data_IF_763096782473
#
_entry.id   IF_763096782473
#
_cell.length_a   1.000
_cell.length_b   1.000
_cell.length_c   1.000
_cell.angle_alpha   90.00
_cell.angle_beta   90.00
_cell.angle_gamma   90.00
#
_symmetry.space_group_name_H-M   'P 1'
#
loop_
_entity.id
_entity.type
_entity.pdbx_description
1 polymer ?
#
# COMPACT_ATOMS: atom_id res chain seq x y z
N UNK A 1 -21.23 -27.99 26.25
CA UNK A 1 -22.58 -27.94 25.51
C UNK A 1 -22.63 -26.84 24.68
N UNK A 2 -21.99 -26.75 23.36
CA UNK A 2 -21.92 -25.89 22.13
C UNK A 2 -23.12 -26.10 21.36
N UNK A 3 -24.24 -24.98 21.39
CA UNK A 3 -25.05 -24.71 20.79
C UNK A 3 -24.72 -24.65 18.99
N UNK A 4 -24.44 -25.68 18.50
CA UNK A 4 -24.38 -25.37 16.82
C UNK A 4 -25.65 -24.68 16.44
N UNK A 5 -25.77 -23.87 15.70
CA UNK A 5 -26.83 -23.06 14.70
C UNK A 5 -26.54 -23.48 13.47
N UNK A 6 -27.78 -24.96 13.06
CA UNK A 6 -27.79 -25.34 11.67
C UNK A 6 -28.67 -23.85 10.94
N UNK A 7 -28.20 -23.30 10.34
CA UNK A 7 -28.81 -22.78 8.78
C UNK A 7 -29.59 -23.68 7.80
N UNK A 8 -30.50 -23.76 8.10
CA UNK A 8 -31.44 -25.01 7.34
C UNK A 8 -31.22 -24.19 5.58
N UNK A 9 -31.23 -24.53 5.04
CA UNK A 9 -31.53 -23.97 3.18
C UNK A 9 -33.26 -24.35 3.05
N UNK A 10 -33.58 -23.18 3.22
CA UNK A 10 -34.50 -22.58 2.41
C UNK A 10 -34.60 -21.63 1.35
N UNK A 11 -34.91 -21.50 0.07
CA UNK A 11 -34.71 -20.35 -0.80
C UNK A 11 -33.75 -20.43 -1.44
N UNK A 12 -32.87 -21.39 -1.65
CA UNK A 12 -31.81 -21.31 -3.48
C UNK A 12 -32.53 -21.67 -4.76
N UNK A 13 -32.94 -20.69 -4.97
CA UNK A 13 -33.57 -20.78 -6.96
C UNK A 13 -32.53 -21.22 -8.17
N UNK A 14 -32.29 -22.02 -8.53
CA UNK A 14 -31.46 -21.69 -9.80
C UNK A 14 -31.31 -20.70 -10.56
N UNK A 15 -29.82 -20.16 -10.54
CA UNK A 15 -30.08 -19.13 -11.84
C UNK A 15 -30.97 -19.16 -13.19
N UNK A 16 -31.16 -20.15 -13.46
CA UNK A 16 -32.25 -20.56 -14.99
C UNK A 16 -33.75 -19.78 -14.81
N UNK A 17 -34.19 -19.69 -13.55
CA UNK A 17 -35.80 -19.18 -13.16
C UNK A 17 -35.52 -18.13 -13.13
N UNK A 18 -34.35 -17.10 -12.91
CA UNK A 18 -34.45 -15.90 -12.84
C UNK A 18 -34.21 -15.16 -14.39
N UNK A 19 -33.58 -15.57 -15.18
CA UNK A 19 -33.78 -15.06 -16.78
C UNK A 19 -35.05 -14.86 -17.29
N UNK A 20 -36.20 -15.97 -17.27
CA UNK A 20 -37.71 -15.90 -17.61
C UNK A 20 -38.15 -14.68 -16.62
N UNK A 21 -37.94 -14.60 -15.45
CA UNK A 21 -38.44 -13.34 -14.64
C UNK A 21 -37.68 -12.21 -15.27
N UNK A 22 -36.88 -11.64 -15.53
CA UNK A 22 -36.24 -10.75 -16.76
C UNK A 22 -36.81 -10.43 -17.59
N UNK A 23 -36.92 -11.29 -17.99
CA UNK A 23 -37.39 -11.74 -19.83
C UNK A 23 -39.00 -10.84 -19.81
N UNK A 24 -39.54 -11.42 -18.97
CA UNK A 24 -40.71 -11.23 -18.68
C UNK A 24 -41.53 -9.74 -18.05
N UNK A 25 -40.22 -8.71 -17.70
CA UNK A 25 -40.28 -7.41 -17.05
C UNK A 25 -39.76 -6.59 -18.19
N UNK A 26 -39.31 -7.01 -19.07
CA UNK A 26 -39.27 -5.80 -20.45
C UNK A 26 -40.55 -5.88 -21.64
N UNK A 27 -41.07 -4.59 -21.13
CA UNK A 27 -42.21 -3.99 -22.26
C UNK A 27 -41.77 -4.26 -23.68
N UNK A 28 -42.71 -5.02 -23.95
CA UNK A 28 -42.32 -5.18 -25.39
C UNK A 28 -43.90 -4.42 -26.07
N UNK A 29 -43.20 -3.41 -25.69
CA UNK A 29 -44.26 -1.98 -26.80
C UNK A 29 -43.21 -1.54 -28.04
N UNK A 30 -43.98 -2.22 -29.35
CA UNK A 30 -43.27 -0.85 -30.14
C UNK A 30 -43.93 0.23 -29.73
N UNK A 31 -43.05 1.56 -29.44
CA UNK A 31 -43.39 2.92 -29.22
C UNK A 31 -42.85 3.39 -30.23
N UNK A 32 -42.87 4.19 -31.36
CA UNK A 32 -42.50 5.05 -32.33
C UNK A 32 -41.90 5.90 -31.19
N UNK A 33 -40.49 5.92 -31.63
CA UNK A 33 -39.59 7.02 -30.79
C UNK A 33 -39.76 8.17 -31.28
N UNK A 34 -40.45 8.87 -30.52
CA UNK A 34 -40.90 10.28 -30.79
C UNK A 34 -39.28 11.03 -29.97
N UNK A 35 -38.96 12.12 -30.34
CA UNK A 35 -37.06 12.51 -29.95
C UNK A 35 -37.67 13.12 -28.51
N UNK A 36 -37.50 12.28 -27.51
CA UNK A 36 -37.34 13.07 -26.33
C UNK A 36 -35.59 13.21 -25.93
N UNK A 37 -34.61 13.08 -27.02
CA UNK A 37 -33.70 12.81 -27.51
C UNK A 37 -32.31 13.67 -26.96
N UNK A 38 -32.80 15.25 -26.29
CA UNK A 38 -32.22 16.43 -26.28
C UNK A 38 -31.23 16.63 -25.01
N UNK A 39 -31.86 15.90 -23.42
CA UNK A 39 -31.54 16.28 -22.30
C UNK A 39 -31.19 14.57 -21.96
N UNK A 40 -30.67 13.76 -22.69
CA UNK A 40 -30.44 12.46 -22.06
C UNK A 40 -28.61 12.25 -22.27
N UNK A 41 -28.32 12.65 -23.80
CA UNK A 41 -26.93 12.91 -24.24
C UNK A 41 -25.91 13.98 -23.08
N UNK A 42 -26.26 15.31 -22.34
CA UNK A 42 -25.52 16.00 -21.55
C UNK A 42 -25.13 14.56 -20.10
N UNK A 43 -26.19 13.61 -19.63
CA UNK A 43 -26.03 13.00 -18.46
C UNK A 43 -25.26 11.88 -18.86
N UNK A 44 -25.36 11.09 -20.38
CA UNK A 44 -24.28 9.86 -20.59
C UNK A 44 -22.84 10.80 -20.55
N UNK A 45 -22.55 12.52 -21.17
CA UNK A 45 -21.49 12.57 -21.17
C UNK A 45 -20.66 12.99 -19.85
N UNK A 46 -21.77 13.11 -18.76
CA UNK A 46 -21.15 13.54 -17.30
C UNK A 46 -21.05 12.00 -16.75
N UNK A 47 -21.46 10.88 -16.95
CA UNK A 47 -21.09 9.75 -16.84
C UNK A 47 -20.13 9.34 -17.10
N UNK A 48 -19.77 9.32 -18.53
CA UNK A 48 -18.48 9.07 -18.70
C UNK A 48 -17.05 10.09 -18.42
N UNK A 49 -17.06 10.84 -18.03
CA UNK A 49 -16.45 11.85 -17.47
C UNK A 49 -15.96 11.68 -15.95
N UNK A 50 -17.44 11.39 -15.05
CA UNK A 50 -17.03 10.64 -14.17
C UNK A 50 -16.14 9.39 -13.68
N UNK A 51 -16.58 8.83 -14.81
CA UNK A 51 -15.95 7.61 -14.99
C UNK A 51 -14.60 7.52 -15.27
N UNK A 52 -14.24 8.08 -15.96
CA UNK A 52 -12.74 8.50 -16.53
C UNK A 52 -12.22 8.68 -15.24
N UNK A 53 -12.36 9.70 -14.38
CA UNK A 53 -11.47 10.31 -13.39
C UNK A 53 -11.59 9.02 -12.19
N UNK A 54 -12.60 8.15 -12.01
CA UNK A 54 -12.79 7.38 -11.42
C UNK A 54 -11.54 5.89 -12.02
N UNK A 55 -11.62 5.73 -13.26
CA UNK A 55 -10.66 5.31 -14.00
C UNK A 55 -9.09 5.33 -13.23
N UNK A 56 -9.08 6.53 -12.89
CA UNK A 56 -7.66 7.38 -12.67
C UNK A 56 -7.02 7.08 -11.16
N UNK A 57 -8.17 6.66 -10.60
CA UNK A 57 -7.68 6.36 -8.79
C UNK A 57 -7.62 4.50 -8.92
N UNK A 58 -7.47 3.82 -9.64
CA UNK A 58 -7.18 2.25 -9.59
C UNK A 58 -5.69 2.50 -9.81
N UNK A 59 -4.38 3.08 -10.41
CA UNK A 59 -3.17 3.20 -10.11
C UNK A 59 -3.02 3.95 -9.16
N UNK A 60 -3.72 4.92 -8.34
CA UNK A 60 -3.22 5.83 -7.48
C UNK A 60 -3.36 5.01 -6.20
N UNK A 61 -4.45 3.96 -5.88
CA UNK A 61 -4.91 3.37 -5.12
C UNK A 61 -3.84 2.04 -5.11
N UNK A 62 -3.57 1.83 -6.27
CA UNK A 62 -2.40 0.99 -6.40
C UNK A 62 -0.99 1.25 -5.80
N UNK A 63 -0.70 2.53 -6.08
CA UNK A 63 0.54 3.05 -5.43
C UNK A 63 0.61 3.74 -3.99
N UNK A 64 -0.50 4.03 -3.44
CA UNK A 64 -0.67 3.72 -2.00
C UNK A 64 -0.73 2.48 -1.25
N UNK A 65 -1.20 1.34 -1.98
CA UNK A 65 -0.89 0.05 -1.39
C UNK A 65 0.47 -0.51 -1.29
N UNK A 66 1.00 -0.21 -2.10
CA UNK A 66 2.62 -0.51 -2.28
C UNK A 66 3.88 0.47 -1.75
N UNK A 67 3.13 1.72 -1.60
CA UNK A 67 4.12 2.65 -0.45
C UNK A 67 3.24 2.09 1.19
N UNK A 68 2.36 1.69 1.35
CA UNK A 68 1.97 1.10 2.74
C UNK A 68 2.50 -0.04 3.14
N UNK A 69 2.19 -0.90 2.36
CA UNK A 69 3.32 -2.39 2.22
C UNK A 69 4.58 -2.22 2.79
N UNK A 70 5.51 -0.92 2.06
CA UNK A 70 6.50 -1.36 2.05
C UNK A 70 6.79 -0.87 3.64
N UNK A 71 6.10 0.42 3.89
CA UNK A 71 6.44 0.79 5.41
C UNK A 71 6.22 -0.02 6.26
N UNK A 72 5.04 -0.57 6.28
CA UNK A 72 4.55 -1.71 7.34
C UNK A 72 5.62 -2.70 7.27
N UNK A 73 6.58 -3.35 6.17
CA UNK A 73 7.41 -4.07 6.30
C UNK A 73 8.59 -3.80 6.89
N UNK A 74 8.78 -2.43 6.58
CA UNK A 74 10.10 -2.14 7.24
C UNK A 74 9.92 -1.58 9.00
N UNK A 75 8.49 -1.45 9.34
CA UNK A 75 8.31 -1.09 10.69
C UNK A 75 8.34 -2.53 11.29
N UNK A 76 7.94 -3.86 10.80
CA UNK A 76 7.99 -5.29 11.33
C UNK A 76 9.40 -5.28 11.47
N UNK A 77 10.48 -5.37 10.64
CA UNK A 77 11.56 -5.18 10.44
C UNK A 77 12.54 -4.65 11.97
N UNK A 78 11.97 -3.23 12.22
CA UNK A 78 12.53 -2.66 13.09
C UNK A 78 12.09 -3.10 14.92
N UNK A 79 10.62 -3.81 14.32
CA UNK A 79 10.16 -4.06 15.24
C UNK A 79 10.46 -5.54 16.01
N UNK A 80 10.95 -6.13 15.04
CA UNK A 80 12.01 -7.25 14.85
C UNK A 80 13.39 -7.39 15.61
N UNK A 81 14.22 -6.16 15.74
CA UNK A 81 15.42 -5.72 15.29
C UNK A 81 15.45 -5.04 16.77
N UNK A 82 14.20 -4.62 17.40
CA UNK A 82 14.00 -4.03 19.12
C UNK A 82 14.08 -5.48 19.79
N UNK A 83 13.61 -6.29 19.37
CA UNK A 83 12.81 -7.75 20.44
C UNK A 83 14.25 -8.44 19.87
N UNK A 84 14.95 -8.33 19.43
CA UNK A 84 16.37 -8.67 19.83
C UNK A 84 17.69 -8.15 20.08
N UNK A 85 17.45 -7.12 20.08
CA UNK A 85 18.31 -5.92 21.29
C UNK A 85 17.87 -5.88 22.49
N UNK A 86 16.50 -6.06 23.24
CA UNK A 86 16.16 -5.97 24.19
C UNK A 86 15.98 -7.32 24.64
N UNK A 87 16.17 -8.59 24.07
CA UNK A 87 16.44 -9.84 24.57
C UNK A 87 17.68 -10.02 24.82
N UNK A 88 18.85 -9.15 24.10
CA UNK A 88 19.86 -9.80 24.03
C UNK A 88 20.83 -8.68 25.59
N UNK A 89 19.68 -7.55 25.87
CA UNK A 89 20.09 -6.68 26.91
C UNK A 89 19.52 -7.15 28.70
N UNK A 90 18.13 -8.30 28.04
CA UNK A 90 17.66 -8.99 29.20
C UNK A 90 18.77 -9.79 29.64
N UNK A 91 19.56 -10.61 28.93
CA UNK A 91 20.60 -11.99 29.33
C UNK A 91 21.70 -11.04 29.68
N UNK A 92 22.55 -9.85 29.23
CA UNK A 92 23.57 -9.01 29.87
C UNK A 92 23.04 -8.68 31.18
N UNK A 93 21.70 -7.96 31.02
CA UNK A 93 21.40 -7.72 32.97
C UNK A 93 21.63 -8.95 33.77
N UNK A 94 20.68 -10.26 33.09
CA UNK A 94 21.12 -11.35 34.18
C UNK A 94 22.39 -12.11 34.37
N UNK A 95 23.19 -12.09 33.53
CA UNK A 95 24.36 -12.49 34.09
C UNK A 95 25.07 -11.51 34.94
N UNK A 96 25.02 -10.12 34.36
CA UNK A 96 25.64 -8.65 35.68
C UNK A 96 24.77 -9.08 36.59
N UNK A 97 23.72 -9.40 37.37
CA UNK A 97 23.06 -9.03 38.11
C UNK A 97 23.50 -10.63 39.09
N UNK A 98 23.43 -11.86 38.11
CA UNK A 98 24.49 -12.90 38.72
C UNK A 98 25.88 -13.02 39.26
N UNK A 99 26.67 -12.17 38.78
CA UNK A 99 27.90 -11.92 39.18
C UNK A 99 28.09 -11.12 40.32
N UNK A 100 27.23 -9.89 40.56
CA UNK A 100 26.93 -9.03 41.22
C UNK A 100 26.77 -10.01 43.14
N UNK A 101 25.69 -10.42 42.65
CA UNK A 101 25.37 -11.68 43.45
C UNK A 101 26.30 -12.61 44.29
N UNK A 102 27.08 -12.97 43.42
CA UNK A 102 28.25 -14.22 43.51
C UNK A 102 29.28 -13.44 44.46
N UNK A 103 29.61 -11.90 44.00
CA UNK A 103 30.39 -10.86 44.40
C UNK A 103 30.14 -10.96 46.01
N UNK A 104 28.56 -10.17 45.94
CA UNK A 104 28.35 -9.35 47.52
C UNK A 104 28.24 -10.43 48.31
N UNK A 105 27.80 -12.28 47.83
CA UNK A 105 28.40 -13.14 48.81
C UNK A 105 29.52 -13.58 49.28
N UNK A 106 30.40 -13.09 48.20
CA UNK A 106 31.92 -13.73 48.82
C UNK A 106 32.33 -12.79 49.85
N UNK A 107 31.78 -11.33 49.84
CA UNK A 107 32.29 -10.22 50.65
C UNK A 107 31.05 -10.49 51.98
N UNK A 108 30.15 -10.80 52.18
CA UNK A 108 29.37 -11.02 53.36
C UNK A 108 30.35 -12.57 54.03
N UNK A 109 30.47 -13.47 52.92
CA UNK A 109 31.32 -14.22 53.63
C UNK A 109 32.31 -14.00 54.93
N UNK A 110 33.17 -12.93 53.47
CA UNK A 110 34.55 -12.21 54.03
C UNK A 110 34.26 -11.05 56.09
N UNK A 111 33.42 -10.64 55.89
CA UNK A 111 32.66 -9.62 56.82
C UNK A 111 32.66 -10.72 57.99
N UNK A 112 31.51 -11.67 57.69
CA UNK A 112 31.89 -12.59 58.64
C UNK A 112 32.87 -13.21 59.49
N UNK A 113 33.91 -13.07 58.52
CA UNK A 113 35.40 -13.94 59.27
C UNK A 113 36.03 -12.61 59.85
N UNK A 114 36.13 -11.52 59.74
CA UNK A 114 36.23 -10.35 59.92
C UNK A 114 35.55 -10.14 61.64
N UNK A 115 34.48 -10.33 61.25
CA UNK A 115 33.72 -10.04 62.21
C UNK A 115 33.79 -11.19 63.72
N UNK A 116 34.44 -12.46 63.53
CA UNK A 116 34.70 -13.87 64.29
C UNK A 116 36.20 -13.15 64.73
N UNK A 117 37.19 -12.74 63.72
CA UNK A 117 38.37 -12.36 64.49
C UNK A 117 38.37 -11.33 65.39
N UNK A 118 37.59 -10.33 64.98
CA UNK A 118 37.43 -9.19 65.84
C UNK A 118 36.74 -9.61 67.37
N UNK A 119 35.86 -10.37 67.37
CA UNK A 119 35.51 -11.06 68.59
C UNK A 119 36.61 -12.14 69.17
N UNK A 120 37.14 -12.73 68.78
CA UNK A 120 37.96 -13.71 68.98
C UNK A 120 39.53 -12.90 69.84
N UNK A 121 39.40 -11.97 69.07
CA UNK A 121 40.92 -11.13 69.20
C UNK A 121 40.63 -10.02 70.53
N UNK A 122 39.06 -9.56 70.94
CA UNK A 122 38.64 -9.05 72.01
C UNK A 122 38.85 -9.82 73.00
N UNK A 123 38.44 -11.28 72.82
CA UNK A 123 38.23 -11.97 73.84
C UNK A 123 39.88 -12.03 74.25
N UNK A 124 40.82 -12.44 73.55
CA UNK A 124 42.31 -12.75 73.80
C UNK A 124 42.90 -11.54 74.55
N UNK A 125 42.55 -10.09 73.98
CA UNK A 125 42.86 -9.02 74.86
C UNK A 125 42.06 -8.34 76.21
N UNK A 126 41.64 -8.82 76.69
CA UNK A 126 40.50 -9.26 77.41
C UNK A 126 41.22 -10.12 78.94
N UNK A 127 41.85 -12.04 78.45
CA UNK A 127 42.54 -12.41 78.79
C UNK A 127 43.87 -11.61 79.07
N UNK A 128 44.69 -10.75 78.23
CA UNK A 128 45.72 -10.54 78.92
C UNK A 128 46.04 -9.32 79.44
N UNK A 129 44.47 -8.35 79.83
CA UNK A 129 44.72 -7.08 80.53
C UNK A 129 44.32 -7.90 81.74
N UNK A 130 43.53 -8.86 82.18
CA UNK A 130 43.86 -9.65 83.59
C UNK A 130 45.11 -9.58 83.67
N UNK A 131 45.82 -10.66 82.92
CA UNK A 131 47.35 -11.23 83.51
C UNK A 131 47.83 -9.38 83.39
N UNK A 132 47.99 -8.50 82.89
CA UNK A 132 48.69 -7.31 83.03
C UNK A 132 48.52 -6.88 84.45
N UNK A 133 47.03 -7.10 85.00
CA UNK A 133 46.45 -6.78 86.02
C UNK A 133 47.66 -7.77 87.30
N UNK A 134 47.79 -8.82 87.25
CA UNK A 134 47.79 -9.87 87.96
C UNK A 134 49.63 -9.04 88.13
N UNK A 135 50.43 -8.99 87.11
CA UNK A 135 51.58 -8.49 86.55
C UNK A 135 52.01 -7.53 87.60
N UNK A 136 51.04 -6.56 88.53
CA UNK A 136 51.07 -5.53 89.20
C UNK A 136 52.07 -4.39 88.60
N UNK A 137 53.09 -3.74 88.75
CA UNK A 137 53.58 -2.74 88.44
C UNK A 137 54.85 -3.12 87.42
N UNK A 138 54.82 -4.23 86.67
CA UNK A 138 55.65 -4.98 85.70
C UNK A 138 54.87 -5.16 84.41
N UNK A 139 53.56 -5.39 84.44
CA UNK A 139 52.47 -5.42 83.74
C UNK A 139 51.88 -4.02 83.44
N UNK A 140 52.12 -2.92 84.08
CA UNK A 140 51.03 -1.61 83.96
C UNK A 140 51.44 -1.13 81.97
N UNK A 141 52.72 -1.32 81.48
CA UNK A 141 52.69 -1.00 80.55
C UNK A 141 52.23 -1.57 79.39
N UNK A 142 52.81 -3.15 79.67
CA UNK A 142 51.80 -4.23 78.68
C UNK A 142 50.01 -3.90 79.34
N UNK A 143 49.89 -3.43 79.89
CA UNK A 143 48.04 -3.06 80.24
C UNK A 143 47.81 -2.06 78.70
N UNK A 144 48.54 -1.41 78.47
CA UNK A 144 48.01 0.31 77.75
C UNK A 144 48.46 -0.53 75.92
N UNK A 145 48.98 -1.34 76.15
CA UNK A 145 48.56 -2.09 74.66
C UNK A 145 47.76 -3.05 74.62
N UNK A 146 47.39 -3.80 75.98
CA UNK A 146 46.08 -4.53 75.31
C UNK A 146 44.72 -3.93 75.38
N UNK A 147 44.65 -2.28 76.01
CA UNK A 147 43.90 -1.82 76.33
C UNK A 147 43.64 -1.18 74.79
N UNK A 148 44.58 -1.14 73.97
CA UNK A 148 44.50 -0.12 72.28
C UNK A 148 44.41 -1.72 71.42
N UNK A 149 44.78 -2.74 72.21
CA UNK A 149 44.32 -4.30 71.21
C UNK A 149 42.70 -4.28 71.26
N UNK A 150 42.08 -3.58 72.35
CA UNK A 150 40.88 -4.34 72.74
C UNK A 150 40.09 -3.01 72.26
N UNK A 151 40.53 -1.58 71.94
CA UNK A 151 39.84 -0.66 71.44
C UNK A 151 39.73 -0.88 69.79
N UNK A 152 41.25 -1.32 69.33
CA UNK A 152 41.15 -1.76 67.82
C UNK A 152 39.88 -3.27 67.32
N UNK A 153 39.91 -4.12 68.30
CA UNK A 153 38.54 -4.89 68.31
C UNK A 153 37.81 -4.64 67.60
N UNK A 154 37.11 -3.51 68.84
CA UNK A 154 35.69 -3.10 68.98
C UNK A 154 35.70 -2.36 67.64
N UNK A 155 36.84 -1.28 67.48
CA UNK A 155 36.54 -0.66 65.89
C UNK A 155 36.08 -1.41 64.55
N UNK A 156 37.01 -2.55 64.66
CA UNK A 156 37.02 -3.30 63.25
C UNK A 156 35.50 -4.15 63.71
N UNK A 157 35.07 -4.68 64.73
CA UNK A 157 33.38 -5.18 64.94
C UNK A 157 32.79 -4.09 64.64
N UNK A 158 32.96 -2.69 64.86
CA UNK A 158 31.63 -1.64 64.24
C UNK A 158 31.97 -1.59 62.71
N UNK A 159 33.24 -1.63 62.48
CA UNK A 159 33.12 -1.49 60.53
C UNK A 159 32.68 -2.51 60.12
N UNK A 160 33.10 -3.44 60.45
CA UNK A 160 32.41 -4.74 60.18
C UNK A 160 30.79 -4.81 59.25
N UNK A 161 30.24 -4.52 60.89
CA UNK A 161 28.82 -4.20 60.98
C UNK A 161 27.99 -2.67 60.04
N UNK A 162 28.81 -1.92 59.44
CA UNK A 162 28.45 -1.07 58.77
C UNK A 162 28.27 -1.39 57.30
N UNK A 163 29.41 -2.05 57.22
CA UNK A 163 29.63 -2.71 56.03
C UNK A 163 28.80 -3.81 55.75
N UNK A 164 27.76 -4.70 56.56
CA UNK A 164 27.40 -5.94 56.48
C UNK A 164 25.85 -4.84 55.95
N UNK A 165 25.75 -3.81 56.78
CA UNK A 165 24.72 -3.10 56.24
C UNK A 165 24.79 -2.43 54.75
N UNK A 166 25.76 -1.87 54.43
CA UNK A 166 25.58 -1.94 52.64
C UNK A 166 25.51 -3.00 51.86
N UNK A 167 25.88 -4.21 52.43
CA UNK A 167 25.73 -5.66 51.47
C UNK A 167 24.53 -5.48 51.55
N UNK A 168 23.34 -5.85 52.63
CA UNK A 168 22.14 -6.02 52.51
C UNK A 168 21.56 -5.33 51.82
N UNK A 169 21.84 -3.56 51.52
CA UNK A 169 21.09 -2.46 51.11
C UNK A 169 21.54 -2.92 49.14
N UNK A 170 23.03 -3.86 49.14
CA UNK A 170 22.97 -4.14 48.04
C UNK A 170 22.61 -5.10 47.47
N UNK A 171 22.23 -5.91 48.10
CA UNK A 171 21.30 -7.42 48.29
C UNK A 171 20.08 -6.77 47.90
N UNK A 172 19.72 -5.93 49.06
CA UNK A 172 17.93 -5.33 48.03
C UNK A 172 18.40 -4.84 46.56
N UNK A 173 19.02 -3.85 46.22
CA UNK A 173 19.12 -3.82 45.33
C UNK A 173 19.31 -4.36 43.70
N UNK A 174 19.99 -5.48 43.94
CA UNK A 174 19.91 -6.87 43.61
C UNK A 174 19.17 -7.64 42.83
N UNK A 175 18.22 -7.61 43.98
CA UNK A 175 17.11 -8.00 43.92
C UNK A 175 15.77 -7.16 43.12
N UNK A 176 16.14 -6.22 43.54
CA UNK A 176 14.90 -4.99 42.64
C UNK A 176 15.40 -4.94 41.24
N UNK A 177 16.65 -4.94 40.69
CA UNK A 177 17.19 -5.17 39.38
C UNK A 177 16.74 -6.70 38.98
N UNK A 178 17.01 -7.68 39.63
CA UNK A 178 16.30 -9.18 39.05
C UNK A 178 15.14 -9.05 39.13
N UNK A 179 14.17 -8.50 39.51
CA UNK A 179 12.96 -8.12 39.09
C UNK A 179 12.42 -7.94 38.07
N UNK A 180 13.14 -7.01 37.67
CA UNK A 180 12.83 -6.14 36.32
C UNK A 180 13.25 -6.44 35.34
N UNK A 181 14.67 -7.49 35.47
CA UNK A 181 14.64 -8.39 34.30
C UNK A 181 13.75 -9.63 33.70
N UNK A 182 12.83 -10.29 35.41
CA UNK A 182 12.35 -11.51 35.28
C UNK A 182 11.25 -11.39 35.04
N UNK A 183 10.28 -10.22 35.01
CA UNK A 183 8.94 -10.46 34.68
C UNK A 183 8.51 -10.27 33.65
N UNK A 184 8.32 -11.19 32.85
CA UNK A 184 6.71 -11.32 32.00
C UNK A 184 5.69 -11.08 32.79
N UNK A 185 5.30 -11.03 34.06
CA UNK A 185 4.28 -11.63 34.25
C UNK A 185 3.67 -11.48 36.37
N UNK A 186 4.12 -10.52 36.58
CA UNK A 186 3.68 -10.13 37.99
C UNK A 186 3.09 -8.84 37.57
N UNK A 187 1.59 -8.36 37.91
CA UNK A 187 0.73 -7.61 38.16
C UNK A 187 0.68 -7.76 39.58
N UNK A 188 1.72 -6.63 39.92
CA UNK A 188 0.90 -5.55 41.39
C UNK A 188 1.72 -5.01 41.80
N UNK A 189 1.70 -3.35 42.02
CA UNK A 189 1.83 -2.83 43.02
C UNK A 189 3.45 -2.10 42.62
N UNK A 190 4.02 -2.43 41.59
CA UNK A 190 5.44 -1.52 41.50
C UNK A 190 5.32 -0.57 39.85
N UNK A 191 5.80 0.45 40.20
CA UNK A 191 5.72 1.40 38.27
C UNK A 191 5.97 0.46 37.23
N UNK A 192 5.17 0.79 36.69
CA UNK A 192 4.91 0.16 34.98
C UNK A 192 6.26 0.16 34.69
N UNK A 193 6.86 -1.10 34.72
CA UNK A 193 8.71 -1.44 33.89
C UNK A 193 8.78 -0.49 32.50
N UNK A 194 9.79 0.09 32.90
CA UNK A 194 10.40 0.86 30.86
C UNK A 194 10.52 -0.64 29.84
N UNK A 195 10.72 -1.78 30.73
CA UNK A 195 11.04 -2.71 29.30
C UNK A 195 9.79 -3.12 29.21
N UNK A 196 8.69 -3.96 29.96
CA UNK A 196 7.22 -3.87 29.96
C UNK A 196 6.37 -3.22 28.64
N UNK A 197 7.24 -1.49 28.90
CA UNK A 197 6.04 -0.62 28.14
C UNK A 197 6.81 -0.72 26.98
N UNK A 198 8.00 -0.94 27.15
CA UNK A 198 8.89 -0.86 25.49
C UNK A 198 8.50 -2.27 24.78
N UNK A 199 8.55 -3.34 25.21
CA UNK A 199 7.63 -4.69 25.01
C UNK A 199 6.52 -4.51 24.41
N UNK A 200 5.71 -4.10 25.60
CA UNK A 200 4.01 -3.57 24.94
C UNK A 200 4.40 -3.11 23.62
N UNK A 201 5.08 -1.83 23.35
CA UNK A 201 4.64 -0.56 22.29
C UNK A 201 5.15 -1.50 20.87
N UNK A 202 6.67 -2.66 21.34
CA UNK A 202 6.93 -3.09 19.84
C UNK A 202 6.15 -4.17 19.75
N UNK A 203 5.32 -5.24 20.54
CA UNK A 203 4.74 -5.67 20.17
C UNK A 203 3.06 -5.08 19.41
N UNK A 204 2.17 -3.78 19.74
CA UNK A 204 2.05 -3.21 19.47
C UNK A 204 2.07 -2.79 17.77
N UNK A 205 3.77 -2.48 17.89
CA UNK A 205 3.96 -1.96 16.10
C UNK A 205 4.14 -2.97 15.72
N UNK A 206 4.21 -4.21 16.13
CA UNK A 206 4.06 -5.62 15.21
C UNK A 206 2.71 -5.94 14.75
N UNK A 207 1.69 -5.22 15.49
CA UNK A 207 0.24 -5.59 15.03
C UNK A 207 0.02 -4.21 14.40
N UNK A 208 0.11 -3.33 14.41
CA UNK A 208 -0.14 -2.45 13.45
C UNK A 208 0.69 -2.29 11.74
N UNK A 209 1.73 -2.82 12.23
CA UNK A 209 2.45 -3.37 10.55
C UNK A 209 1.71 -4.44 9.64
N UNK A 210 1.18 -5.01 10.95
CA UNK A 210 0.29 -6.66 10.11
C UNK A 210 -0.94 -5.98 9.77
N UNK A 211 -1.99 -4.97 10.32
CA UNK A 211 -2.97 -4.52 10.01
C UNK A 211 -2.66 -3.30 8.81
N UNK A 212 -1.36 -2.70 8.81
CA UNK A 212 -1.24 -1.61 7.23
C UNK A 212 -0.96 -3.01 6.45
N UNK A 213 -0.21 -4.18 6.72
CA UNK A 213 -0.18 -5.09 5.34
C UNK A 213 -1.89 -5.30 5.01
N UNK A 214 -2.71 -6.08 5.45
CA UNK A 214 -4.02 -6.01 5.30
C UNK A 214 -5.01 -5.15 4.77
N UNK A 215 -4.45 -3.63 5.03
CA UNK A 215 -4.97 -2.47 4.39
C UNK A 215 -4.55 -2.69 3.12
N UNK A 216 -3.33 -2.52 2.33
CA UNK A 216 -2.65 -2.46 1.71
C UNK A 216 -3.30 -3.66 1.05
N UNK A 217 -3.44 -4.73 0.94
CA UNK A 217 -4.23 -5.58 0.04
C UNK A 217 -5.56 -4.89 -0.19
N UNK A 218 -6.18 -4.75 0.69
CA UNK A 218 -7.66 -4.51 0.65
C UNK A 218 -7.58 -2.91 -0.26
N UNK A 219 -7.07 -2.26 -0.34
CA UNK A 219 -6.43 -1.12 -0.75
C UNK A 219 -6.09 -1.29 -2.42
N UNK A 220 -5.16 -2.51 -2.54
CA UNK A 220 -5.02 -2.80 -4.20
C UNK A 220 -6.03 -3.67 -4.94
N UNK A 221 -7.14 -4.26 -4.16
CA UNK A 221 -7.89 -5.23 -4.59
C UNK A 221 -9.40 -3.95 -5.02
N UNK A 222 -9.16 -3.31 -4.23
CA UNK A 222 -10.26 -1.92 -4.47
C UNK A 222 -9.52 -1.44 -5.81
N UNK A 223 -8.78 -0.74 -5.97
CA UNK A 223 -7.84 -0.76 -7.22
C UNK A 223 -7.92 -1.36 -8.57
N UNK A 224 -8.08 -2.72 -8.00
CA UNK A 224 -8.38 -3.88 -9.34
C UNK A 224 -9.96 -3.67 -9.77
N UNK A 225 -10.96 -3.76 -8.86
CA UNK A 225 -12.23 -3.69 -8.95
C UNK A 225 -12.58 -2.18 -9.39
N UNK A 226 -12.01 -1.14 -8.77
CA UNK A 226 -12.35 0.16 -9.97
C UNK A 226 -12.42 0.34 -11.08
N UNK A 227 -10.45 -0.57 -11.95
CA UNK A 227 -10.19 -0.42 -12.98
C UNK A 227 -11.52 -1.14 -13.82
N UNK A 228 -12.05 -2.58 -13.05
CA UNK A 228 -12.77 -3.23 -14.01
C UNK A 228 -13.52 -2.91 -14.10
N UNK A 229 -14.26 -2.19 -12.84
CA UNK A 229 -16.18 -1.48 -13.18
C UNK A 229 -16.40 -0.62 -13.87
N UNK A 230 -15.11 0.35 -14.01
CA UNK A 230 -15.23 1.37 -15.03
C UNK A 230 -14.75 1.08 -16.31
N UNK A 231 -13.54 -0.08 -16.53
CA UNK A 231 -13.79 -0.44 -17.93
C UNK A 231 -14.97 -1.03 -18.76
N UNK A 232 -16.04 -2.01 -17.74
CA UNK A 232 -17.12 -2.40 -17.94
C UNK A 232 -18.14 -1.54 -18.46
N UNK A 233 -18.27 -0.51 -17.73
CA UNK A 233 -19.47 1.04 -17.55
C UNK A 233 -19.09 1.75 -18.98
N UNK A 234 -17.65 1.97 -18.91
CA UNK A 234 -16.96 3.28 -20.30
C UNK A 234 -17.51 2.07 -21.45
N UNK A 235 -17.24 0.63 -21.50
CA UNK A 235 -17.45 -0.02 -22.80
C UNK A 235 -18.97 -0.23 -22.95
N UNK A 236 -20.06 -0.17 -21.74
CA UNK A 236 -21.40 -0.15 -21.77
C UNK A 236 -22.09 0.86 -22.22
N UNK A 237 -21.61 2.15 -21.82
CA UNK A 237 -21.68 3.56 -22.52
C UNK A 237 -21.00 3.95 -23.62
N UNK A 238 -20.53 3.14 -24.19
CA UNK A 238 -19.82 2.97 -25.94
C UNK A 238 -20.81 2.65 -26.76
N UNK A 239 -21.89 1.89 -26.36
CA UNK A 239 -23.38 1.47 -26.85
C UNK A 239 -24.20 2.63 -27.16
N UNK A 240 -23.82 3.76 -26.69
CA UNK A 240 -25.48 4.52 -26.47
C UNK A 240 -24.32 5.64 -27.50
N UNK A 241 -24.91 5.82 -28.33
CA UNK A 241 -24.69 7.02 -28.92
C UNK A 241 -24.65 8.42 -28.41
N UNK A 242 -24.11 9.24 -27.83
CA UNK A 242 -24.36 10.64 -27.18
C UNK A 242 -23.69 11.62 -27.87
N UNK A 243 -23.59 12.74 -27.40
CA UNK A 243 -23.34 14.31 -28.13
C UNK A 243 -21.76 13.98 -28.38
N UNK A 244 -21.11 13.16 -27.95
CA UNK A 244 -19.50 13.53 -28.19
C UNK A 244 -19.33 12.59 -29.74
N UNK A 245 -20.01 11.03 -29.88
CA UNK A 245 -20.02 10.90 -31.19
C UNK A 245 -20.61 11.55 -31.89
N UNK A 246 -21.47 12.26 -31.59
CA UNK A 246 -22.30 13.06 -33.24
C UNK A 246 -21.35 14.89 -32.99
N UNK A 247 -20.31 14.62 -31.82
CA UNK A 247 -19.33 16.16 -32.71
C UNK A 247 -18.40 15.82 -33.53
N UNK A 248 -17.74 14.12 -32.94
CA UNK A 248 -16.64 13.37 -33.61
C UNK A 248 -16.68 13.33 -35.51
N UNK A 249 -18.58 12.71 -35.44
CA UNK A 249 -18.96 12.21 -36.91
C UNK A 249 -19.36 13.65 -37.31
N UNK A 250 -19.40 14.89 -36.73
CA UNK A 250 -19.59 16.35 -37.79
C UNK A 250 -18.29 16.79 -38.13
N UNK A 251 -17.56 16.46 -36.86
CA UNK A 251 -15.52 17.18 -37.57
C UNK A 251 -15.29 16.44 -38.55
N UNK A 252 -15.86 14.99 -38.80
CA UNK A 252 -14.98 14.38 -39.70
C UNK A 252 -16.10 14.78 -41.37
N UNK A 253 -17.67 14.50 -40.78
CA UNK A 253 -17.97 15.11 -41.67
C UNK A 253 -18.02 16.32 -43.09
N UNK A 254 -16.92 17.28 -42.14
CA UNK A 254 -16.59 18.87 -43.03
C UNK A 254 -15.54 18.37 -43.77
N UNK A 255 -14.82 17.75 -43.86
CA UNK A 255 -13.50 17.35 -44.71
C UNK A 255 -14.10 15.87 -45.27
N UNK A 256 -14.76 15.39 -45.23
CA UNK A 256 -15.37 14.35 -46.59
C UNK A 256 -15.35 14.71 -48.07
N UNK A 257 -16.23 15.78 -48.16
CA UNK A 257 -15.97 16.36 -49.24
C UNK A 257 -14.82 16.77 -50.04
N UNK A 258 -13.83 17.49 -49.04
CA UNK A 258 -12.15 17.47 -49.40
C UNK A 258 -11.64 16.24 -50.30
N UNK A 259 -11.47 15.33 -49.12
CA UNK A 259 -11.41 14.06 -49.21
C UNK A 259 -11.68 13.27 -50.94
N UNK A 260 -13.23 13.40 -51.11
CA UNK A 260 -13.72 13.01 -52.06
C UNK A 260 -13.01 13.93 -53.46
N UNK A 261 -12.77 14.94 -53.43
CA UNK A 261 -12.10 16.11 -54.27
C UNK A 261 -11.01 15.32 -54.80
N UNK A 262 -10.14 15.36 -53.42
CA UNK A 262 -8.65 14.74 -54.11
C UNK A 262 -8.33 13.63 -53.81
N UNK A 263 -9.11 12.36 -53.66
CA UNK A 263 -9.04 10.54 -53.60
C UNK A 263 -7.76 10.32 -54.31
N UNK A 264 -7.91 10.75 -55.90
CA UNK A 264 -6.89 10.40 -56.53
C UNK A 264 -5.70 10.85 -56.83
N UNK A 265 -4.82 11.84 -55.55
CA UNK A 265 -3.91 12.40 -54.96
C UNK A 265 -3.41 12.54 -54.10
N UNK A 266 -2.82 10.93 -53.77
CA UNK A 266 -2.41 11.05 -52.51
C UNK A 266 -1.82 11.96 -51.69
N UNK A 267 -1.39 12.66 -52.14
CA UNK A 267 -0.30 13.83 -51.33
C UNK A 267 -1.32 14.44 -51.28
N UNK A 268 -2.15 14.98 -51.54
CA UNK A 268 -3.24 16.42 -51.27
C UNK A 268 -4.40 15.48 -50.29
N UNK A 269 -4.79 14.17 -50.31
CA UNK A 269 -4.82 13.71 -49.04
C UNK A 269 -4.69 13.79 -47.78
N UNK A 270 -3.34 13.31 -47.74
CA UNK A 270 -2.74 13.73 -46.48
C UNK A 270 -2.60 14.84 -45.95
N UNK A 271 -1.55 16.12 -46.73
CA UNK A 271 -2.13 17.28 -46.37
C UNK A 271 -3.01 17.73 -45.77
N UNK A 272 -4.90 17.51 -46.76
CA UNK A 272 -5.86 17.34 -46.39
C UNK A 272 -5.95 16.90 -44.61
N UNK A 273 -5.63 15.89 -44.33
CA UNK A 273 -5.48 15.21 -43.18
C UNK A 273 -4.94 15.82 -42.41
N UNK A 274 -3.79 16.16 -42.45
CA UNK A 274 -2.45 16.65 -41.86
C UNK A 274 -3.27 18.16 -41.11
N UNK A 275 -3.52 19.01 -42.05
CA UNK A 275 -3.89 20.26 -41.54
C UNK A 275 -5.39 19.68 -40.72
N UNK A 276 -6.08 19.14 -40.90
CA UNK A 276 -7.53 18.85 -40.06
C UNK A 276 -7.08 17.98 -38.82
N UNK A 277 -6.31 16.83 -38.90
CA UNK A 277 -5.94 16.86 -37.52
C UNK A 277 -5.13 17.72 -36.56
N UNK A 278 -4.20 18.73 -37.39
CA UNK A 278 -3.72 19.52 -36.71
C UNK A 278 -4.78 20.36 -35.48
N UNK A 279 -6.18 21.12 -36.46
CA UNK A 279 -6.88 21.50 -35.95
C UNK A 279 -7.95 21.25 -34.82
N UNK A 280 -7.83 19.25 -34.74
CA UNK A 280 -8.50 19.11 -34.10
C UNK A 280 -7.64 17.89 -32.95
N UNK A 281 -6.75 18.21 -31.54
CA UNK A 281 -6.39 17.23 -30.82
C UNK A 281 -6.79 16.25 -30.35
N UNK A 282 -8.74 15.98 -30.42
CA UNK A 282 -8.90 14.82 -30.10
C UNK A 282 -8.98 13.84 -31.37
N UNK A 283 -8.60 14.04 -31.92
CA UNK A 283 -8.00 12.54 -33.18
C UNK A 283 -7.15 12.29 -33.02
N UNK A 284 -6.52 11.44 -32.97
CA UNK A 284 -5.03 10.11 -32.98
C UNK A 284 -4.41 10.00 -34.46
N UNK A 285 -5.62 9.87 -34.58
CA UNK A 285 -4.83 9.20 -36.31
C UNK A 285 -6.37 9.25 -37.08
N UNK A 286 -5.78 9.37 -38.39
CA UNK A 286 -6.58 9.43 -40.01
C UNK A 286 -6.15 8.46 -40.86
N UNK A 287 -6.76 7.59 -41.72
CA UNK A 287 -6.67 6.69 -42.80
C UNK A 287 -7.66 7.18 -43.95
N UNK A 288 -7.10 6.60 -44.77
CA UNK A 288 -8.07 6.73 -46.05
C UNK A 288 -7.74 5.11 -46.94
N UNK A 289 -8.62 4.49 -46.92
CA UNK A 289 -8.90 3.22 -47.80
C UNK A 289 -9.47 3.51 -49.13
N UNK A 290 -9.24 2.17 -50.14
CA UNK A 290 -9.95 2.45 -51.60
C UNK A 290 -10.80 1.71 -50.74
N UNK A 291 -11.77 1.09 -52.43
CA UNK A 291 -13.39 0.51 -52.30
C UNK A 291 -13.23 -0.81 -52.03
N UNK A 292 -12.05 -1.54 -52.41
CA UNK A 292 -11.46 -2.66 -51.71
C UNK A 292 -11.16 -3.23 -50.39
N UNK A 293 -10.88 -1.66 -49.32
CA UNK A 293 -10.69 -1.80 -47.98
C UNK A 293 -8.75 -2.19 -48.31
N UNK A 294 -8.18 -1.41 -49.26
CA UNK A 294 -6.80 -1.35 -48.98
C UNK A 294 -6.26 0.30 -48.94
N UNK A 295 -5.55 0.41 -47.73
CA UNK A 295 -5.43 1.97 -47.45
C UNK A 295 -4.33 2.46 -48.45
N UNK A 296 -4.39 2.95 -48.70
CA UNK A 296 -3.67 4.00 -49.61
C UNK A 296 -3.17 5.36 -49.38
N UNK A 297 -3.26 5.52 -48.08
CA UNK A 297 -2.38 6.75 -47.63
C UNK A 297 -1.25 6.08 -46.38
N UNK A 298 -0.79 7.17 -45.73
CA UNK A 298 0.09 6.59 -44.84
C UNK A 298 -1.06 7.10 -43.58
N UNK A 299 -1.14 6.07 -42.52
CA UNK A 299 -1.50 6.78 -40.92
C UNK A 299 -1.15 7.91 -40.80
N UNK A 300 -1.66 9.17 -40.43
CA UNK A 300 -1.73 10.68 -40.04
C UNK A 300 -1.93 10.61 -39.12
N UNK A 301 -0.82 11.03 -38.10
CA UNK A 301 -0.99 10.59 -36.66
C UNK A 301 -1.15 11.86 -36.22
N UNK A 302 -1.72 12.49 -34.88
CA UNK A 302 -1.60 13.81 -34.09
C UNK A 302 -0.85 13.29 -32.28
N UNK A 303 0.65 12.72 -32.30
CA UNK A 303 0.80 13.32 -31.09
C UNK A 303 1.12 14.29 -30.86
N UNK A 304 0.28 14.78 -29.62
CA UNK A 304 0.28 15.78 -28.69
C UNK A 304 0.33 17.02 -29.58
N UNK A 305 -0.42 17.34 -30.59
CA UNK A 305 0.32 18.60 -31.94
C UNK A 305 1.33 18.16 -32.59
N UNK A 306 1.92 16.88 -32.44
CA UNK A 306 3.10 16.47 -33.73
C UNK A 306 2.09 16.11 -34.72
N UNK A 307 2.42 16.22 -35.79
CA UNK A 307 1.76 15.48 -36.97
C UNK A 307 2.63 14.51 -38.02
N UNK A 308 2.25 13.26 -37.60
CA UNK A 308 3.03 12.14 -37.61
C UNK A 308 2.72 11.28 -38.75
N UNK A 309 3.76 11.08 -39.73
CA UNK A 309 3.22 9.87 -40.70
C UNK A 309 3.64 8.26 -40.50
N UNK A 310 3.60 7.44 -40.32
CA UNK A 310 3.46 5.80 -40.15
C UNK A 310 3.03 5.30 -41.48
N UNK A 311 3.84 4.65 -41.79
CA UNK A 311 4.16 3.82 -43.34
C UNK A 311 3.65 2.43 -43.18
N UNK A 312 3.29 1.76 -41.38
CA UNK A 312 3.00 0.71 -41.45
C UNK A 312 1.09 0.32 -41.78
N UNK A 313 1.05 1.33 -42.15
CA UNK A 313 -0.93 1.74 -42.69
C UNK A 313 -0.58 1.42 -44.11
N UNK A 314 0.24 1.82 -44.58
CA UNK A 314 -0.01 1.91 -46.45
C UNK A 314 -0.45 0.27 -46.71
N UNK A 315 -1.05 -0.29 -47.70
CA UNK A 315 -0.70 -0.79 -48.51
C UNK A 315 -2.06 -1.96 -47.91
N UNK A 316 -2.30 -2.05 -46.66
CA UNK A 316 -2.67 -2.64 -45.47
C UNK A 316 -4.28 -3.03 -46.22
N UNK A 317 -4.35 -4.91 -45.88
CA UNK A 317 -6.08 -4.51 -46.19
C UNK A 317 -6.80 -5.17 -45.45
N UNK A 318 -7.77 -3.93 -45.12
CA UNK A 318 -8.86 -3.93 -43.77
C UNK A 318 -10.12 -3.81 -44.45
N UNK A 319 -10.42 -4.92 -45.87
CA UNK A 319 -11.48 -5.11 -46.36
C UNK A 319 -12.55 -6.64 -45.19
N UNK A 320 -11.67 -7.11 -43.89
CA UNK A 320 -12.64 -7.87 -43.22
C UNK A 320 -12.39 -7.39 -41.82
N UNK A 321 -12.65 -5.89 -41.55
CA UNK A 321 -12.80 -5.25 -40.80
C UNK A 321 -13.92 -4.87 -40.27
N UNK A 322 -14.33 -4.80 -38.96
CA UNK A 322 -15.71 -4.99 -38.57
C UNK A 322 -16.13 -3.19 -39.24
N UNK A 323 -15.18 -2.10 -38.40
CA UNK A 323 -15.31 -0.56 -38.75
C UNK A 323 -15.79 -0.78 -40.42
N UNK A 324 -15.03 -1.16 -41.22
CA UNK A 324 -15.22 -0.94 -42.71
C UNK A 324 -16.28 -1.65 -43.47
N UNK A 325 -16.57 -3.11 -42.87
CA UNK A 325 -17.83 -3.31 -43.41
C UNK A 325 -19.14 -2.46 -42.80
N UNK A 326 -18.94 -2.31 -41.47
CA UNK A 326 -20.29 -1.15 -41.01
C UNK A 326 -19.98 0.22 -41.48
N UNK A 327 -19.26 0.62 -42.17
CA UNK A 327 -19.28 1.98 -43.08
C UNK A 327 -19.72 1.83 -44.51
N UNK A 328 -19.31 0.82 -45.11
CA UNK A 328 -20.25 0.36 -46.31
C UNK A 328 -21.92 -0.02 -45.88
N UNK A 329 -21.51 -0.65 -45.24
CA UNK A 329 -23.52 -1.06 -44.66
C UNK A 329 -24.32 -0.14 -44.50
N UNK A 330 -23.65 0.78 -43.83
CA UNK A 330 -24.64 1.99 -43.25
C UNK A 330 -24.37 3.26 -44.54
N UNK A 331 -23.16 2.80 -45.56
CA UNK A 331 -23.57 4.21 -46.41
C UNK A 331 -23.76 5.70 -45.89
N UNK A 332 -22.72 6.03 -45.22
CA UNK A 332 -22.44 6.94 -44.56
C UNK A 332 -21.87 7.53 -43.39
N UNK A 333 -21.78 8.42 -42.62
CA UNK A 333 -20.82 8.60 -41.34
C UNK A 333 -21.23 8.18 -39.48
N UNK A 334 -20.52 7.16 -39.60
CA UNK A 334 -20.94 6.51 -38.05
C UNK A 334 -19.59 6.16 -37.04
N UNK A 335 -19.58 6.24 -35.79
CA UNK A 335 -18.95 6.03 -34.77
C UNK A 335 -19.04 4.04 -34.71
N UNK A 336 -17.66 3.67 -34.57
CA UNK A 336 -17.77 2.51 -33.72
C UNK A 336 -18.20 2.28 -31.95
N UNK A 337 -18.33 1.51 -31.64
CA UNK A 337 -18.21 1.23 -30.09
C UNK A 337 -16.79 1.69 -29.84
N UNK A 338 -17.07 2.14 -28.37
CA UNK A 338 -15.72 2.80 -27.73
C UNK A 338 -14.77 0.87 -27.11
N UNK A 339 -13.52 0.80 -27.44
CA UNK A 339 -12.92 0.33 -27.42
C UNK A 339 -11.18 0.72 -26.80
N UNK A 340 -10.28 -0.17 -26.14
CA UNK A 340 -9.20 0.00 -25.74
C UNK A 340 -8.50 0.20 -27.71
N UNK A 341 -7.49 1.02 -27.72
CA UNK A 341 -6.66 1.53 -28.39
C UNK A 341 -5.54 0.28 -28.39
N UNK A 342 -4.95 0.29 -29.43
CA UNK A 342 -3.98 -0.97 -29.21
C UNK A 342 -2.12 -0.02 -29.33
N UNK A 343 -2.64 1.00 -29.71
CA UNK A 343 -1.21 1.62 -29.84
C UNK A 343 -1.39 2.71 -28.50
N UNK A 344 -2.30 3.27 -27.77
CA UNK A 344 -2.03 4.36 -26.46
C UNK A 344 -2.62 3.25 -25.51
N UNK A 345 -3.28 2.40 -25.44
CA UNK A 345 -3.95 2.19 -24.24
C UNK A 345 -5.55 2.40 -23.82
N UNK A 346 -5.56 3.70 -24.23
CA UNK A 346 -6.72 4.72 -24.10
C UNK A 346 -7.91 3.82 -24.58
N UNK A 347 -9.28 4.66 -23.87
CA UNK A 347 -10.54 4.51 -24.62
C UNK A 347 -10.38 4.96 -25.56
N UNK A 348 -10.85 4.86 -27.26
CA UNK A 348 -11.12 5.33 -27.95
C UNK A 348 -12.02 4.94 -28.89
N UNK A 349 -12.72 5.28 -30.34
CA UNK A 349 -13.79 4.94 -31.03
C UNK A 349 -13.34 5.90 -32.48
N UNK A 350 -13.46 4.69 -33.56
CA UNK A 350 -13.30 5.42 -34.80
C UNK A 350 -14.58 6.13 -35.16
N UNK A 351 -14.68 7.13 -36.25
CA UNK A 351 -15.56 7.65 -36.87
C UNK A 351 -14.90 7.14 -38.05
N UNK A 352 -15.58 6.47 -38.60
CA UNK A 352 -15.78 5.80 -40.52
C UNK A 352 -16.66 6.98 -41.53
N UNK A 353 -16.17 6.99 -42.90
CA UNK A 353 -17.27 7.96 -43.66
C UNK A 353 -16.47 7.39 -44.65
N UNK A 354 -17.95 6.96 -45.67
CA UNK A 354 -17.77 6.48 -46.85
C UNK A 354 -17.32 7.94 -47.56
N UNK A 355 -16.56 7.68 -48.98
CA UNK A 355 -16.12 8.35 -49.90
C UNK A 355 -17.11 7.92 -50.99
N UNK A 356 -17.63 8.93 -51.86
CA UNK A 356 -18.52 8.71 -53.07
C UNK A 356 -17.49 9.77 -54.28
N UNK A 357 -17.73 9.00 -55.72
CA UNK A 357 -17.17 10.08 -56.70
C UNK A 357 -18.57 10.77 -56.92
N UNK A 358 -18.51 11.74 -58.16
CA UNK A 358 -19.58 12.77 -58.83
C UNK A 358 -20.80 11.65 -59.22
N UNK A 359 -20.63 10.53 -59.46
CA UNK A 359 -21.78 9.80 -59.81
C UNK A 359 -22.42 8.89 -58.69
N UNK A 360 -22.08 8.80 -57.48
CA UNK A 360 -22.30 8.68 -56.11
C UNK A 360 -22.12 6.77 -56.37
N UNK A 361 -20.43 6.71 -56.59
CA UNK A 361 -20.13 5.18 -56.70
C UNK A 361 -18.95 5.64 -55.29
N UNK A 362 -19.05 4.60 -54.26
CA UNK A 362 -17.98 4.03 -53.52
C UNK A 362 -17.08 4.25 -53.99
N UNK A 363 -15.92 4.74 -53.72
CA UNK A 363 -14.59 4.92 -54.02
C UNK A 363 -13.45 4.48 -52.88
N UNK A 364 -14.35 4.77 -51.95
CA UNK A 364 -13.04 4.31 -50.80
C UNK A 364 -13.72 4.79 -49.19
N UNK A 365 -13.10 4.21 -47.67
CA UNK A 365 -14.02 4.55 -46.58
C UNK A 365 -12.73 5.93 -45.69
N UNK A 366 -12.79 6.76 -45.52
CA UNK A 366 -12.02 7.60 -44.63
C UNK A 366 -12.18 6.90 -43.16
N UNK A 367 -10.74 6.91 -42.25
CA UNK A 367 -11.27 6.45 -40.54
C UNK A 367 -10.90 7.04 -39.86
N UNK A 368 -11.25 7.87 -38.81
CA UNK A 368 -10.54 8.60 -38.09
C UNK A 368 -10.38 7.61 -36.73
N UNK A 369 -9.56 7.55 -35.53
CA UNK A 369 -9.77 7.24 -34.20
C UNK A 369 -9.58 8.00 -33.52
N UNK A 370 -10.66 8.48 -32.66
CA UNK A 370 -10.58 9.99 -31.37
C UNK A 370 -10.83 8.93 -30.22
N UNK A 371 -9.48 9.74 -28.97
CA UNK A 371 -9.14 9.94 -28.16
C UNK A 371 -10.51 9.76 -27.04
N UNK A 372 -11.30 9.03 -26.80
CA UNK A 372 -11.98 9.61 -25.97
C UNK A 372 -12.15 10.16 -24.87
N UNK A 373 -10.98 10.48 -23.78
CA UNK A 373 -11.09 11.24 -22.96
C UNK A 373 -11.14 12.89 -23.36
N UNK A 374 -9.69 12.50 -24.44
CA UNK A 374 -9.71 14.43 -25.15
C UNK A 374 -10.86 14.66 -25.40
N UNK A 375 -11.57 14.08 -26.40
CA UNK A 375 -13.27 14.55 -26.62
C UNK A 375 -13.52 15.31 -25.69
N UNK A 376 -13.82 14.77 -24.46
CA UNK A 376 -14.52 14.52 -23.12
C UNK A 376 -14.45 15.85 -22.63
N UNK A 377 -13.49 16.23 -22.55
CA UNK A 377 -12.22 17.53 -22.12
C UNK A 377 -12.91 18.83 -22.94
N UNK A 378 -13.49 19.11 -23.73
CA UNK A 378 -14.21 20.09 -24.62
C UNK A 378 -15.39 20.40 -24.96
#
# INVERSE_FOLDING_TARGET
MTKKVLWKSKDYQPLSERTELLESLLPTQNIAVSPKTINSSGKFNDIAQSSLQLAALGPRLALMAADMAKEAKNQAARSTEITNVLKGFTKDLEEVVSELRKSSGQVQNALDTVSRIAKQTRIISINASIEAGRAGEQGRTFGVVVEEIQRLADQTGKMACIIEDRINNMHQSIVQVSVIAANEHSMDGVKKNTLETVNRQVYGMAQYADKQLGGAEALHHLGEHINGYTEKLLLSLGTFRFGAHSRAEREVAKIVPLLQDSFRKREICETVLEKWLGEHDFFELAYITDAAGRQFIDNIGNQDGNIVHDKKGFGQDWSLRQWYLDALQYDGIRSTDIYRSSATGDFCFTVTAVLHDLRGKIIGVTAADVNFRRLLQK
#
